data_IF_002390883243
#
_entry.id   IF_002390883243
#
_cell.length_a   1.000
_cell.length_b   1.000
_cell.length_c   1.000
_cell.angle_alpha   90.00
_cell.angle_beta   90.00
_cell.angle_gamma   90.00
#
_symmetry.space_group_name_H-M   'P 1'
#
loop_
_entity.id
_entity.type
_entity.pdbx_description
1 polymer ?
#
# COMPACT_ATOMS: atom_id res chain seq x y z
N UNK A 1 22.14 -10.73 1.51
CA UNK A 1 20.87 -10.14 1.37
C UNK A 1 20.33 -10.54 2.25
N UNK A 2 19.37 -10.16 3.38
CA UNK A 2 18.18 -10.77 4.25
C UNK A 2 17.02 -11.34 3.21
N UNK A 3 16.41 -12.33 3.20
CA UNK A 3 15.56 -12.16 2.04
C UNK A 3 14.29 -11.98 3.04
N UNK A 4 13.32 -10.94 2.65
CA UNK A 4 12.09 -10.89 3.39
C UNK A 4 11.83 -12.16 3.28
N UNK A 5 10.42 -12.39 4.47
CA UNK A 5 9.44 -13.10 4.75
C UNK A 5 8.31 -13.23 4.56
N UNK A 6 8.25 -12.19 3.79
CA UNK A 6 7.18 -11.83 3.55
C UNK A 6 7.01 -10.86 2.01
N UNK A 7 5.75 -10.88 1.47
CA UNK A 7 5.70 -10.21 0.16
C UNK A 7 4.12 -9.77 0.16
N UNK A 8 4.05 -8.37 -0.90
CA UNK A 8 2.75 -8.02 -1.38
C UNK A 8 1.98 -8.19 -2.80
N UNK A 9 1.12 -8.29 -2.63
CA UNK A 9 0.72 -8.49 -3.88
C UNK A 9 -1.03 -7.69 -4.22
N UNK A 10 -1.22 -7.23 -4.88
CA UNK A 10 -2.45 -6.18 -5.21
C UNK A 10 -3.23 -7.03 -6.97
N UNK A 11 -4.64 -7.18 -6.98
CA UNK A 11 -5.46 -7.94 -7.64
C UNK A 11 -6.34 -6.99 -8.39
N UNK A 12 -6.53 -7.35 -9.35
CA UNK A 12 -8.16 -6.68 -10.29
C UNK A 12 -9.76 -7.07 -9.39
N UNK A 13 -9.37 -8.06 -8.01
CA UNK A 13 -10.25 -8.10 -6.89
C UNK A 13 -10.86 -7.75 -6.64
N UNK A 14 -9.97 -6.03 -6.49
CA UNK A 14 -9.55 -5.12 -5.43
C UNK A 14 -9.08 -5.13 -4.24
N UNK A 15 -8.70 -7.39 -3.89
CA UNK A 15 -8.00 -7.46 -3.10
C UNK A 15 -6.30 -7.08 -2.89
N UNK A 16 -5.85 -6.68 -1.67
CA UNK A 16 -4.55 -6.58 -1.74
C UNK A 16 -4.02 -7.77 0.01
N UNK A 17 -2.89 -8.11 -0.16
CA UNK A 17 -2.56 -9.54 0.22
C UNK A 17 -1.38 -9.27 0.56
N UNK A 18 -0.96 -10.08 1.83
CA UNK A 18 0.17 -9.87 2.91
C UNK A 18 0.42 -11.63 2.62
N UNK A 19 1.42 -12.20 2.90
CA UNK A 19 1.83 -13.53 2.09
C UNK A 19 3.10 -13.91 2.87
N UNK A 20 3.44 -15.20 3.85
CA UNK A 20 3.91 -15.13 4.76
C UNK A 20 4.81 -16.65 4.25
N UNK A 21 6.01 -17.52 5.04
CA UNK A 21 6.08 -18.28 4.81
C UNK A 21 5.84 -19.37 6.05
N UNK A 22 4.93 -20.42 5.65
CA UNK A 22 4.93 -21.29 6.68
C UNK A 22 5.66 -22.40 6.99
N UNK A 23 5.92 -23.29 8.00
CA UNK A 23 7.14 -23.85 8.79
C UNK A 23 7.63 -24.93 7.51
N UNK A 24 7.06 -25.08 6.21
CA UNK A 24 7.65 -25.72 5.14
C UNK A 24 8.31 -25.20 4.24
N UNK A 25 7.77 -23.48 4.33
CA UNK A 25 8.76 -22.77 3.14
C UNK A 25 7.53 -22.64 2.47
N UNK A 26 6.12 -23.12 2.48
CA UNK A 26 5.24 -22.80 1.60
C UNK A 26 4.79 -21.15 1.52
N UNK A 27 4.38 -20.43 0.86
CA UNK A 27 3.52 -19.19 1.04
C UNK A 27 2.35 -19.52 1.30
N UNK A 28 1.53 -18.61 2.58
CA UNK A 28 0.31 -18.63 3.06
C UNK A 28 -0.07 -17.23 3.38
N UNK A 29 -1.23 -17.31 3.16
CA UNK A 29 -2.27 -15.89 2.84
C UNK A 29 -2.37 -16.01 4.33
N UNK A 30 -1.19 -14.74 5.09
CA UNK A 30 -1.62 -13.85 6.14
C UNK A 30 -2.58 -13.06 6.64
N UNK A 31 -2.58 -11.87 5.51
CA UNK A 31 -4.22 -11.19 5.59
C UNK A 31 -4.42 -10.48 4.66
N UNK A 32 -5.69 -11.05 3.76
CA UNK A 32 -6.03 -9.62 3.05
C UNK A 32 -6.39 -8.10 3.59
N UNK A 33 -6.47 -7.20 3.04
CA UNK A 33 -6.82 -5.50 3.21
C UNK A 33 -7.87 -5.71 2.72
N UNK A 34 -8.58 -5.45 3.25
CA UNK A 34 -10.11 -5.34 3.07
C UNK A 34 -10.44 -3.88 2.87
N UNK A 35 -10.67 -3.28 1.83
CA UNK A 35 -11.00 -1.67 1.81
C UNK A 35 -11.52 -0.55 0.55
N UNK A 36 -10.45 -1.50 -0.53
CA UNK A 36 -10.65 -0.81 -2.04
C UNK A 36 -12.36 -1.59 -2.36
N UNK A 37 -12.85 -0.51 -3.08
CA UNK A 37 -13.76 -0.93 -4.20
C UNK A 37 -13.49 -1.55 -5.75
N UNK A 38 -12.39 -1.03 -5.86
CA UNK A 38 -11.90 -1.25 -7.07
C UNK A 38 -10.13 -1.97 -6.96
N UNK A 39 -10.25 -2.54 -8.35
CA UNK A 39 -8.42 -2.46 -8.63
C UNK A 39 -7.75 -1.83 -7.79
N UNK A 40 -6.42 -2.67 -7.67
CA UNK A 40 -5.40 -2.26 -7.04
C UNK A 40 -4.57 -2.02 -8.13
N UNK A 41 -3.95 -0.36 -8.11
CA UNK A 41 -3.71 -0.57 -9.72
C UNK A 41 -1.63 -0.64 -9.28
N UNK A 42 -1.56 0.09 -7.91
CA UNK A 42 -0.11 0.38 -7.34
C UNK A 42 -0.66 0.29 -5.44
N UNK A 43 1.00 0.33 -5.45
CA UNK A 43 1.43 0.12 -4.16
C UNK A 43 2.51 0.65 -3.76
N UNK A 44 2.74 0.79 -2.54
CA UNK A 44 4.51 0.75 -1.66
C UNK A 44 4.54 0.52 -0.12
N UNK A 45 5.52 -0.12 -0.04
CA UNK A 45 6.08 0.03 1.25
C UNK A 45 7.39 1.17 1.58
N UNK A 46 6.88 1.39 2.80
CA UNK A 46 7.76 2.29 3.05
C UNK A 46 9.59 1.67 4.03
N UNK A 47 10.41 2.62 4.01
CA UNK A 47 11.78 2.12 4.29
C UNK A 47 11.51 1.37 5.81
N UNK A 48 10.71 1.46 6.65
CA UNK A 48 10.70 0.97 7.77
C UNK A 48 9.92 -0.16 7.64
N UNK A 49 9.46 -0.63 6.54
CA UNK A 49 8.29 -2.00 6.11
C UNK A 49 6.91 -2.17 7.34
N UNK A 50 6.68 -0.73 7.99
CA UNK A 50 5.73 -0.48 8.62
C UNK A 50 4.24 -0.36 8.20
N UNK A 51 4.37 0.49 6.66
CA UNK A 51 3.82 1.27 6.40
C UNK A 51 3.07 1.12 5.11
N UNK A 52 2.25 0.45 4.47
CA UNK A 52 2.02 0.59 3.35
C UNK A 52 0.77 1.43 2.70
N UNK A 53 1.11 1.98 1.19
CA UNK A 53 0.78 2.81 0.51
C UNK A 53 0.14 1.94 -0.56
N UNK A 54 -1.29 2.09 -0.43
CA UNK A 54 -1.90 1.94 -1.88
C UNK A 54 -2.49 2.45 -2.78
N UNK A 55 -2.93 2.55 -4.14
CA UNK A 55 -4.03 3.35 -4.59
C UNK A 55 -4.47 2.82 -5.98
N UNK A 56 -6.09 2.85 -6.45
CA UNK A 56 -6.74 1.92 -6.74
C UNK A 56 -7.58 2.65 -7.87
N UNK A 57 -8.28 2.16 -8.53
CA UNK A 57 -9.09 2.81 -9.45
C UNK A 57 -10.56 3.11 -9.04
N UNK A 58 -10.73 2.47 -7.87
CA UNK A 58 -11.93 3.57 -7.16
C UNK A 58 -11.54 4.69 -6.74
N UNK A 59 -10.13 5.62 -7.14
CA UNK A 59 -9.78 6.90 -7.13
C UNK A 59 -9.34 7.42 -5.30
N UNK A 60 -9.24 6.23 -4.53
CA UNK A 60 -8.40 6.29 -2.99
C UNK A 60 -7.36 6.14 -2.91
N UNK A 61 -6.22 6.80 -1.56
CA UNK A 61 -5.59 6.19 -1.45
C UNK A 61 -5.59 5.61 -0.28
N UNK A 62 -5.06 4.56 0.54
CA UNK A 62 -5.28 4.05 1.78
C UNK A 62 -3.59 3.86 2.13
N UNK A 63 -3.72 4.12 3.51
CA UNK A 63 -2.69 4.30 4.63
C UNK A 63 -2.76 3.06 5.34
N UNK A 64 -1.74 1.76 5.84
CA UNK A 64 -2.12 0.56 6.21
C UNK A 64 -0.88 0.48 7.12
N UNK A 65 -1.06 0.40 8.50
CA UNK A 65 0.47 0.64 9.60
C UNK A 65 0.11 -0.78 10.05
N UNK A 66 1.24 -1.53 10.63
CA UNK A 66 1.27 -2.70 10.66
C UNK A 66 1.57 -2.33 12.28
N UNK A 67 0.49 -3.23 12.75
CA UNK A 67 0.31 -3.54 14.52
C UNK A 67 0.61 -4.92 14.26
N UNK A 68 -1.05 -5.15 15.06
CA UNK A 68 -0.55 -6.95 15.42
C UNK A 68 -1.51 -7.87 14.10
N UNK A 69 -2.03 -6.90 13.47
CA UNK A 69 -2.62 -6.89 12.02
C UNK A 69 -2.32 -5.78 11.04
N UNK A 70 -2.55 -5.48 9.49
CA UNK A 70 -2.50 -4.39 9.03
C UNK A 70 -3.74 -3.73 8.98
N UNK A 71 -3.99 -2.49 9.70
CA UNK A 71 -4.93 -1.76 9.76
C UNK A 71 -5.16 -0.64 8.63
N UNK A 72 -6.17 -0.28 8.14
CA UNK A 72 -6.20 0.95 7.26
C UNK A 72 -6.87 2.06 8.39
N UNK A 73 -5.78 2.78 8.64
CA UNK A 73 -5.67 4.26 9.31
C UNK A 73 -5.98 5.30 8.97
N UNK A 74 -5.94 5.44 7.34
CA UNK A 74 -5.68 6.76 6.85
C UNK A 74 -6.58 6.43 5.35
N UNK A 75 -7.57 6.81 4.62
CA UNK A 75 -8.41 6.99 3.71
C UNK A 75 -8.26 8.59 3.20
N UNK A 76 -7.76 8.90 1.82
CA UNK A 76 -7.29 9.63 0.72
C UNK A 76 -8.79 9.71 0.05
N UNK A 77 -9.52 10.65 -0.24
CA UNK A 77 -10.72 10.51 -1.09
C UNK A 77 -10.85 11.74 -2.04
N UNK A 78 -9.81 12.79 -1.89
CA UNK A 78 -9.77 14.09 -2.56
C UNK A 78 -9.73 14.10 -4.80
N UNK A 79 -9.09 12.43 -4.81
CA UNK A 79 -8.88 12.40 -6.26
C UNK A 79 -10.21 11.91 -7.03
N UNK A 80 -10.29 12.47 -7.94
CA UNK A 80 -11.94 12.23 -8.95
C UNK A 80 -11.63 10.91 -10.17
N UNK A 81 -10.22 10.38 -9.92
CA UNK A 81 -9.76 9.48 -11.11
C UNK A 81 -8.84 8.35 -10.39
N UNK A 82 -8.75 7.33 -11.05
CA UNK A 82 -7.88 6.17 -10.62
C UNK A 82 -6.38 6.54 -10.33
N UNK A 83 -5.86 6.16 -9.20
CA UNK A 83 -4.71 5.75 -8.78
C UNK A 83 -3.99 5.10 -9.61
N UNK A 84 -3.12 5.60 -10.72
CA UNK A 84 -2.15 4.54 -11.53
C UNK A 84 -0.86 4.28 -10.76
N UNK A 85 -0.23 5.11 -10.11
CA UNK A 85 1.10 5.65 -9.54
C UNK A 85 1.46 5.99 -8.28
N UNK A 86 2.50 5.24 -7.72
CA UNK A 86 2.41 5.66 -6.16
C UNK A 86 4.29 5.75 -6.40
N UNK A 87 5.25 6.41 -5.47
CA UNK A 87 6.54 6.08 -5.32
C UNK A 87 7.13 7.28 -4.38
N UNK A 88 7.83 6.83 -3.36
CA UNK A 88 8.68 7.42 -2.08
C UNK A 88 9.79 7.53 -2.59
N UNK A 89 10.59 8.30 -2.16
CA UNK A 89 11.71 9.36 -1.92
C UNK A 89 12.11 9.03 -0.61
N UNK A 90 12.97 8.91 0.41
CA UNK A 90 13.45 8.63 1.75
C UNK A 90 13.21 9.54 2.74
N UNK A 91 12.51 10.47 2.23
CA UNK A 91 11.67 11.37 3.33
C UNK A 91 10.21 12.09 2.92
N UNK A 92 10.13 11.38 1.58
CA UNK A 92 8.77 12.13 0.14
C UNK A 92 8.16 10.78 -0.19
N UNK A 93 7.02 10.42 -0.10
CA UNK A 93 6.06 10.19 -1.06
C UNK A 93 5.20 11.11 -2.08
N UNK A 94 5.53 10.36 -3.44
CA UNK A 94 5.24 11.30 -4.23
C UNK A 94 3.80 10.51 -5.08
N UNK A 95 2.79 11.22 -5.25
CA UNK A 95 1.76 10.38 -5.83
C UNK A 95 1.67 10.69 -7.18
N UNK A 96 1.57 9.73 -8.28
CA UNK A 96 1.43 9.87 -9.62
C UNK A 96 -0.52 9.34 -10.38
N UNK A 97 -0.88 10.80 -11.03
CA UNK A 97 -2.36 10.47 -11.21
C UNK A 97 -2.43 10.44 -12.74
N UNK A 98 -3.27 9.75 -13.16
CA UNK A 98 -3.60 10.25 -14.52
C UNK A 98 -3.62 12.09 -14.98
N UNK A 99 -4.16 12.55 -13.92
CA UNK A 99 -4.66 13.65 -14.41
C UNK A 99 -3.48 14.92 -13.18
N UNK A 100 -2.65 14.94 -13.94
CA UNK A 100 -1.38 16.09 -13.33
C UNK A 100 -1.95 16.91 -11.89
N UNK A 101 -2.31 16.30 -11.11
CA UNK A 101 -1.87 16.73 -9.48
C UNK A 101 -1.03 16.03 -8.54
N UNK A 102 0.57 16.35 -8.60
CA UNK A 102 1.01 16.28 -7.57
C UNK A 102 0.86 16.55 -6.39
N UNK A 103 0.28 15.51 -6.05
CA UNK A 103 0.09 15.62 -4.35
C UNK A 103 1.29 15.45 -3.19
N UNK A 104 1.71 16.16 -2.72
CA UNK A 104 3.20 15.74 -1.84
C UNK A 104 2.20 15.66 -0.63
N UNK A 105 2.60 14.07 -0.04
CA UNK A 105 2.64 13.99 1.14
C UNK A 105 4.40 13.76 1.90
N UNK A 106 4.38 15.11 2.81
CA UNK A 106 5.45 14.58 3.65
C UNK A 106 5.13 13.72 5.37
N UNK A 107 5.68 12.41 5.08
CA UNK A 107 5.90 11.75 7.00
C UNK A 107 6.75 12.51 7.35
N UNK A 108 6.59 12.72 8.33
CA UNK A 108 6.83 13.73 9.56
C UNK A 108 7.72 12.46 10.10
N UNK A 109 9.25 11.92 10.01
CA UNK A 109 9.57 11.15 10.98
C UNK A 109 9.38 11.88 12.52
N UNK A 110 8.51 10.54 12.95
CA UNK A 110 8.71 11.32 14.50
C UNK A 110 10.19 10.78 14.88
N UNK A 111 10.43 11.35 15.85
CA UNK A 111 11.92 10.85 16.79
C UNK A 111 11.75 9.91 18.05
#
# INVERSE_FOLDING_TARGET
MKRSDHFISGSTDSSMIIWARNQNGLWICQQKFNGHTSNIECFLLNNNENIIISGSNDSKIKFWYKSNEWLCYQTITDHTSTVLGLISNDQKINLYLVDRILLYLYLKNQN
#
